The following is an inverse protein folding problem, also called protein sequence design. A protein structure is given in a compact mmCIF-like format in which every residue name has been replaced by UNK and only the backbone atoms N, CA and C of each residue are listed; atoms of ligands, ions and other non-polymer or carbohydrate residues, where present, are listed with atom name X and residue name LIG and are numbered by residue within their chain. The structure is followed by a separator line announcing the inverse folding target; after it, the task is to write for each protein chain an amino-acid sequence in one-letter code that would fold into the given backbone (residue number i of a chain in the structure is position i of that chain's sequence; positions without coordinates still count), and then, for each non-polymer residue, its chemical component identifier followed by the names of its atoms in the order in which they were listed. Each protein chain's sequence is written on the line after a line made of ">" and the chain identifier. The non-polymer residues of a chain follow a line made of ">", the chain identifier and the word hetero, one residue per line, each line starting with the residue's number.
data_IF_417773814469
#
_entry.id   IF_417773814469
#
_cell.length_a   1.000
_cell.length_b   1.000
_cell.length_c   1.000
_cell.angle_alpha   90.00
_cell.angle_beta   90.00
_cell.angle_gamma   90.00
#
_symmetry.space_group_name_H-M   'P 1'
#
loop_
_entity.id
_entity.type
_entity.pdbx_description
1 polymer ?
#
# COMPACT_ATOMS: atom_id res chain seq x y z
N UNK A 1 -6.36 -3.35 -11.96
CA UNK A 1 -6.69 -4.60 -11.64
C UNK A 1 -5.96 -4.72 -10.24
N UNK A 2 -6.62 -4.97 -9.00
CA UNK A 2 -6.54 -5.47 -7.74
C UNK A 2 -5.99 -7.09 -7.64
N UNK A 3 -5.23 -6.85 -6.85
CA UNK A 3 -4.12 -7.86 -6.77
C UNK A 3 -4.42 -8.43 -4.85
N UNK A 4 -4.43 -9.48 -4.19
CA UNK A 4 -4.25 -9.73 -2.26
C UNK A 4 -3.41 -10.67 -1.94
N UNK A 5 -2.53 -10.25 -1.54
CA UNK A 5 -1.24 -11.53 -1.09
C UNK A 5 -1.38 -11.36 0.82
N UNK A 6 -1.52 -12.11 1.58
CA UNK A 6 -1.54 -12.03 2.77
C UNK A 6 -2.69 -10.99 3.46
N UNK A 7 -3.89 -11.02 2.34
CA UNK A 7 -4.74 -9.99 3.33
C UNK A 7 -4.77 -8.62 3.15
N UNK A 8 -3.11 -8.10 2.36
CA UNK A 8 -2.73 -6.93 1.60
C UNK A 8 -3.34 -6.58 0.40
N UNK A 9 -4.54 -6.02 -0.09
CA UNK A 9 -5.01 -5.39 -1.25
C UNK A 9 -3.83 -4.34 -2.03
N UNK A 10 -3.88 -4.81 -3.19
CA UNK A 10 -3.12 -3.73 -4.00
C UNK A 10 -3.57 -3.50 -5.15
N UNK A 11 -4.41 -2.41 -5.38
CA UNK A 11 -4.88 -1.34 -6.58
C UNK A 11 -3.69 -0.64 -7.35
N UNK A 12 -3.50 -1.49 -8.25
CA UNK A 12 -2.63 -0.79 -9.61
C UNK A 12 -3.22 0.10 -9.98
N UNK A 13 -2.50 1.27 -10.18
CA UNK A 13 -3.31 2.59 -10.71
C UNK A 13 -4.76 2.68 -10.82
N UNK A 14 -5.03 3.15 -9.35
CA UNK A 14 -6.98 3.14 -9.24
C UNK A 14 -7.36 4.49 -9.54
N UNK A 15 -8.81 4.58 -9.94
CA UNK A 15 -9.53 5.54 -10.52
C UNK A 15 -9.17 6.68 -10.11
N UNK A 16 -9.41 8.28 -10.50
CA UNK A 16 -8.98 9.34 -10.23
C UNK A 16 -10.11 9.69 -8.84
N UNK A 17 -11.18 9.09 -9.48
CA UNK A 17 -12.37 9.30 -8.72
C UNK A 17 -12.21 8.71 -7.33
N UNK A 18 -11.41 7.52 -7.18
CA UNK A 18 -11.02 6.91 -5.91
C UNK A 18 -10.03 7.83 -5.18
N UNK A 19 -9.01 8.26 -5.63
CA UNK A 19 -8.73 9.37 -5.24
C UNK A 19 -8.75 10.39 -4.43
N UNK A 20 -10.08 11.24 -5.29
CA UNK A 20 -10.39 12.32 -4.88
C UNK A 20 -11.14 12.11 -3.47
N UNK A 21 -11.77 10.59 -3.92
CA UNK A 21 -12.90 10.27 -2.59
C UNK A 21 -11.93 10.37 -0.78
N UNK A 22 -10.94 9.66 -1.53
CA UNK A 22 -9.78 9.72 -0.28
C UNK A 22 -9.06 10.75 0.34
N UNK A 23 -9.21 11.96 -0.38
CA UNK A 23 -8.23 13.43 -0.32
C UNK A 23 -7.20 13.09 -0.90
N UNK A 24 -6.70 12.05 -1.40
CA UNK A 24 -5.56 11.87 -2.28
C UNK A 24 -5.03 12.62 -3.62
N UNK A 25 -4.35 14.36 -3.60
CA UNK A 25 -4.05 14.63 -4.92
C UNK A 25 -2.74 14.05 -5.76
N UNK A 26 -1.93 14.38 -4.88
CA UNK A 26 -0.69 13.13 -5.71
C UNK A 26 -0.57 12.03 -5.12
N UNK A 27 0.11 11.25 -6.11
CA UNK A 27 0.18 9.93 -5.90
C UNK A 27 2.03 9.77 -5.38
N UNK A 28 2.35 9.40 -4.13
CA UNK A 28 3.31 9.67 -3.63
C UNK A 28 4.51 8.72 -4.43
N UNK A 29 5.99 8.79 -3.98
CA UNK A 29 6.80 7.98 -4.76
C UNK A 29 7.29 7.50 -3.74
N UNK A 30 7.89 6.01 -4.40
CA UNK A 30 8.53 5.05 -2.91
C UNK A 30 8.77 3.55 -3.78
N UNK A 31 9.52 2.68 -3.16
CA UNK A 31 9.85 1.57 -3.34
C UNK A 31 9.87 0.81 -2.31
N UNK A 32 9.07 0.01 -1.71
CA UNK A 32 9.19 -0.88 -0.89
C UNK A 32 8.76 -2.65 -0.41
N UNK A 33 9.61 -3.42 0.07
CA UNK A 33 8.76 -4.49 0.66
C UNK A 33 8.52 -4.54 1.76
N UNK A 34 7.27 -5.12 2.16
CA UNK A 34 6.56 -5.38 3.12
C UNK A 34 6.64 -7.20 3.27
N UNK A 35 6.81 -7.42 4.86
CA UNK A 35 7.22 -8.94 5.33
C UNK A 35 6.44 -8.75 6.25
N UNK A 36 5.03 -9.55 6.10
CA UNK A 36 3.96 -10.18 7.19
C UNK A 36 4.91 -10.69 8.30
N UNK A 37 4.65 -10.63 9.84
CA UNK A 37 5.29 -11.26 10.51
C UNK A 37 4.44 -12.92 10.33
N UNK A 38 5.86 -13.37 10.19
CA UNK A 38 6.06 -14.40 10.48
C UNK A 38 6.13 -15.57 9.15
N UNK A 39 6.53 -14.48 8.34
CA UNK A 39 6.83 -14.70 6.39
C UNK A 39 8.01 -14.26 5.83
N UNK A 40 8.61 -15.40 5.42
CA UNK A 40 9.83 -14.62 4.58
C UNK A 40 9.71 -14.17 3.13
N UNK A 41 8.01 -13.96 2.95
CA UNK A 41 7.78 -13.65 1.34
C UNK A 41 7.17 -12.28 1.91
N UNK A 42 8.15 -11.53 0.82
CA UNK A 42 7.43 -9.96 0.56
C UNK A 42 6.09 -9.45 -0.38
N UNK A 43 5.42 -8.54 -0.11
CA UNK A 43 5.00 -7.62 -0.54
C UNK A 43 5.15 -6.75 -1.14
N UNK A 44 5.30 -6.73 -2.80
CA UNK A 44 6.07 -5.21 -3.30
C UNK A 44 5.27 -4.27 -3.13
N UNK A 45 4.99 -3.01 -3.28
CA UNK A 45 4.75 -1.68 -3.50
C UNK A 45 5.25 -0.59 -4.04
N UNK A 46 5.15 0.06 -4.22
CA UNK A 46 5.24 1.01 -5.40
C UNK A 46 4.76 2.02 -5.38
N UNK A 47 5.59 3.32 -6.38
CA UNK A 47 4.61 4.38 -6.50
C UNK A 47 3.49 4.28 -7.57
N UNK A 48 1.91 4.85 -6.59
CA UNK A 48 1.28 4.78 -7.46
C UNK A 48 0.13 3.69 -7.02
N UNK A 49 0.48 2.67 -5.98
CA UNK A 49 -0.18 2.25 -5.30
C UNK A 49 -1.33 2.51 -4.57
N UNK A 50 -2.96 1.93 -4.48
CA UNK A 50 -3.55 2.07 -3.79
C UNK A 50 -3.92 1.13 -2.68
N UNK A 51 -3.22 0.74 -1.74
CA UNK A 51 -2.78 -0.34 -0.75
C UNK A 51 -3.51 0.14 0.46
N UNK A 52 -4.18 -1.18 0.73
CA UNK A 52 -5.30 -1.30 1.85
C UNK A 52 -4.72 -2.78 2.86
N UNK A 53 -4.33 -1.91 4.32
CA UNK A 53 -3.87 -3.22 4.76
C UNK A 53 -4.88 -3.94 6.23
N UNK A 54 -4.80 -5.07 6.46
CA UNK A 54 -5.68 -5.48 7.08
C UNK A 54 -5.56 -5.24 8.56
N UNK A 55 -7.29 -4.52 9.23
CA UNK A 55 -6.63 -4.30 10.37
C UNK A 55 -6.00 -5.37 11.53
N UNK A 56 -5.03 -4.90 12.62
CA UNK A 56 -3.99 -5.66 13.01
C UNK A 56 -3.28 -6.50 12.55
N UNK A 57 -2.95 -6.15 11.17
CA UNK A 57 -1.52 -6.54 10.54
C UNK A 57 -0.36 -6.29 10.92
N UNK A 58 0.95 -6.67 11.57
CA UNK A 58 2.41 -6.01 12.40
C UNK A 58 2.96 -6.86 10.76
N UNK A 59 3.96 -6.01 10.48
CA UNK A 59 4.94 -6.37 9.13
C UNK A 59 6.08 -5.23 9.45
N UNK A 60 7.22 -6.00 8.86
CA UNK A 60 8.27 -5.48 8.74
C UNK A 60 8.67 -4.23 7.18
N UNK A 61 8.91 -2.77 6.43
CA UNK A 61 9.06 -2.31 5.94
C UNK A 61 10.49 -2.61 5.42
N UNK A 62 10.87 -2.98 4.45
CA UNK A 62 12.39 -2.47 3.75
C UNK A 62 12.43 -1.70 2.82
N UNK A 63 12.69 -0.30 2.93
CA UNK A 63 12.28 0.89 2.08
C UNK A 63 14.08 0.98 1.40
N UNK A 64 13.41 1.03 0.03
CA UNK A 64 14.68 0.74 -1.18
C UNK A 64 15.07 1.74 -1.59
N UNK A 65 13.21 2.77 -2.20
CA UNK A 65 13.30 4.24 -2.28
C UNK A 65 12.65 4.92 -1.25
N UNK A 66 12.98 6.30 -0.67
CA UNK A 66 11.60 6.86 0.18
C UNK A 66 10.57 7.57 -0.24
N UNK A 67 9.66 6.52 0.81
CA UNK A 67 8.20 7.25 0.98
C UNK A 67 7.79 7.89 1.34
N UNK A 68 6.98 8.60 0.37
CA UNK A 68 5.90 9.21 0.68
C UNK A 68 4.39 8.46 1.29
N UNK A 69 3.43 8.53 1.94
CA UNK A 69 2.52 8.49 2.37
C UNK A 69 1.58 9.17 2.99
N UNK A 70 0.21 8.40 2.19
CA UNK A 70 -0.78 9.22 2.31
C UNK A 70 -1.87 8.40 3.13
N UNK A 71 -2.71 8.29 4.36
CA UNK A 71 -3.19 7.36 5.53
C UNK A 71 -4.58 7.63 5.35
N UNK A 72 -5.44 7.10 4.73
CA UNK A 72 -6.63 7.21 5.57
C UNK A 72 -7.04 5.91 6.56
N UNK A 73 -8.02 6.49 6.97
CA UNK A 73 -8.54 5.90 8.17
C UNK A 73 -10.45 5.49 7.70
N UNK A 74 -10.99 4.52 7.63
CA UNK A 74 -12.04 4.45 7.70
C UNK A 74 -12.62 3.90 9.04
N UNK A 75 -13.26 4.76 9.88
CA UNK A 75 -14.29 4.37 10.76
C UNK A 75 -14.52 2.88 10.89
#
# INVERSE_FOLDING_TARGET
>A
MATEKFGIIIEKNPPESTLIQLGVRNMAQGKVKVYPDGSDEAVEIEAGDLVVFPKGLSCTWDVSVTVDKHYYHSE
#
